data_IF_209427349619
#
_entry.id   IF_209427349619
#
_cell.length_a   1.000
_cell.length_b   1.000
_cell.length_c   1.000
_cell.angle_alpha   90.00
_cell.angle_beta   90.00
_cell.angle_gamma   90.00
#
_symmetry.space_group_name_H-M   'P 1'
#
loop_
_entity.id
_entity.type
_entity.pdbx_description
1 polymer ?
#
# COMPACT_ATOMS: atom_id res chain seq x y z
N UNK A 1 -21.99 24.87 4.50
CA UNK A 1 -21.51 24.62 2.98
C UNK A 1 -21.12 23.05 4.20
N UNK A 2 -21.70 22.13 4.38
CA UNK A 2 -21.13 20.56 4.92
C UNK A 2 -19.84 20.38 3.61
N UNK A 3 -18.65 20.58 3.72
CA UNK A 3 -17.48 19.94 2.77
C UNK A 3 -17.41 18.48 3.17
N UNK A 4 -18.61 17.20 2.06
CA UNK A 4 -18.56 16.30 2.32
C UNK A 4 -17.20 15.63 1.53
N UNK A 5 -16.03 15.64 2.97
CA UNK A 5 -14.84 15.06 1.89
C UNK A 5 -15.04 13.95 2.54
N UNK A 6 -15.41 12.76 1.28
CA UNK A 6 -15.10 11.47 1.32
C UNK A 6 -13.76 11.61 1.72
N UNK A 7 -13.50 10.93 3.29
CA UNK A 7 -12.41 10.33 3.85
C UNK A 7 -12.15 8.89 2.78
N UNK A 8 -11.04 9.31 1.85
CA UNK A 8 -10.32 8.18 1.59
C UNK A 8 -9.49 7.09 2.38
N UNK A 9 -10.20 5.92 2.44
CA UNK A 9 -9.58 4.94 3.83
C UNK A 9 -8.15 4.92 3.89
N UNK A 10 -7.85 5.13 3.02
CA UNK A 10 -6.18 4.55 2.49
C UNK A 10 -5.32 5.72 3.17
N UNK A 11 -5.82 7.58 2.95
CA UNK A 11 -5.15 8.32 3.84
C UNK A 11 -5.30 7.96 5.51
N UNK A 12 -6.37 7.55 5.98
CA UNK A 12 -6.20 7.03 7.45
C UNK A 12 -5.07 6.20 7.53
N UNK A 13 -4.07 5.11 6.93
CA UNK A 13 -3.03 4.54 7.22
C UNK A 13 -1.87 4.55 6.19
N UNK A 14 -1.76 6.36 5.41
CA UNK A 14 -0.34 6.51 5.28
C UNK A 14 0.27 7.11 6.38
N UNK A 15 1.31 6.94 5.87
CA UNK A 15 2.50 7.37 6.76
C UNK A 15 3.36 8.21 5.78
N UNK A 16 3.96 9.03 6.50
CA UNK A 16 5.14 10.06 5.47
C UNK A 16 6.82 9.51 6.39
N UNK A 17 7.75 9.60 5.50
CA UNK A 17 9.20 9.69 6.01
C UNK A 17 9.80 11.17 6.31
N UNK A 18 10.74 11.33 7.44
CA UNK A 18 11.46 12.65 7.56
C UNK A 18 11.43 12.78 6.28
N UNK A 19 11.68 13.51 5.10
CA UNK A 19 11.74 13.92 3.89
C UNK A 19 10.35 14.07 3.09
N UNK A 20 8.89 13.77 3.66
CA UNK A 20 7.88 13.81 2.86
C UNK A 20 7.79 12.74 2.24
N UNK A 21 8.63 11.64 1.83
CA UNK A 21 7.93 10.61 0.88
C UNK A 21 6.58 9.59 1.62
N UNK A 22 5.17 9.48 1.13
CA UNK A 22 5.11 8.79 1.68
C UNK A 22 4.68 6.97 1.28
N UNK A 23 4.54 6.58 2.32
CA UNK A 23 4.46 4.93 2.21
C UNK A 23 3.36 4.67 3.35
N UNK A 24 2.81 2.71 3.04
CA UNK A 24 1.91 1.86 4.12
C UNK A 24 2.78 0.79 4.01
N UNK A 25 2.08 0.78 5.23
CA UNK A 25 2.41 -1.02 5.74
C UNK A 25 1.52 -1.60 5.45
N UNK A 26 2.32 -2.81 4.73
CA UNK A 26 1.38 -4.23 4.32
C UNK A 26 0.35 -4.41 5.41
N UNK A 27 0.32 -4.25 6.39
CA UNK A 27 -0.35 -5.00 7.53
C UNK A 27 -1.57 -4.37 7.96
N UNK A 28 -1.53 -2.92 7.55
CA UNK A 28 -2.51 -1.79 7.61
C UNK A 28 -3.33 -1.99 6.34
N UNK A 29 -2.69 -1.90 5.08
CA UNK A 29 -3.56 -2.02 3.86
C UNK A 29 -4.42 -3.53 3.54
N UNK A 30 -3.61 -4.48 4.20
CA UNK A 30 -4.52 -5.77 3.80
C UNK A 30 -6.08 -6.08 4.52
N UNK A 31 -6.26 -5.60 5.57
CA UNK A 31 -8.20 -5.22 5.99
C UNK A 31 -8.80 -4.51 4.90
N UNK A 32 -8.19 -2.71 4.81
CA UNK A 32 -8.74 -1.87 3.74
C UNK A 32 -9.13 -2.84 2.32
N UNK A 33 -8.29 -3.60 2.00
CA UNK A 33 -8.16 -4.09 0.76
C UNK A 33 -9.33 -5.42 0.50
N UNK A 34 -10.10 -5.73 2.09
CA UNK A 34 -10.90 -6.58 2.27
C UNK A 34 -10.22 -8.22 2.18
N UNK A 35 -8.68 -8.44 2.60
CA UNK A 35 -7.92 -9.44 2.62
C UNK A 35 -8.54 -9.75 4.25
N UNK A 36 -8.67 -11.26 4.63
CA UNK A 36 -9.20 -11.45 6.16
C UNK A 36 -7.83 -12.45 6.43
N UNK A 37 -6.47 -12.56 5.84
CA UNK A 37 -5.73 -13.66 5.89
C UNK A 37 -3.89 -13.16 5.54
N UNK A 38 -3.13 -12.88 5.92
CA UNK A 38 -1.65 -12.53 5.30
C UNK A 38 -1.45 -13.37 4.15
N UNK A 39 -1.52 -14.79 4.07
CA UNK A 39 -1.30 -15.53 3.04
C UNK A 39 -1.46 -15.18 1.80
N UNK A 40 -3.29 -14.56 1.63
CA UNK A 40 -3.97 -14.59 0.60
C UNK A 40 -3.54 -12.81 0.03
N UNK A 41 -2.95 -12.07 0.93
CA UNK A 41 -2.65 -10.94 0.44
C UNK A 41 -1.44 -10.80 0.09
N UNK A 42 -0.59 -11.61 0.49
CA UNK A 42 1.01 -11.93 0.26
C UNK A 42 1.00 -12.29 -1.11
N UNK A 43 0.43 -13.21 -1.95
CA UNK A 43 0.35 -13.80 -2.73
C UNK A 43 -0.60 -11.96 -3.71
N UNK A 44 -1.15 -11.27 -3.29
CA UNK A 44 -1.33 -9.93 -4.40
C UNK A 44 -0.10 -8.93 -4.14
N UNK A 45 0.46 -8.91 -2.97
CA UNK A 45 2.24 -8.44 -2.85
C UNK A 45 3.31 -8.80 -4.20
N UNK A 46 3.11 -10.00 -4.06
CA UNK A 46 3.87 -10.98 -5.18
C UNK A 46 3.78 -10.58 -6.39
N UNK A 47 2.15 -10.51 -6.58
CA UNK A 47 1.85 -10.03 -8.05
C UNK A 47 2.05 -8.40 -8.66
N UNK A 48 2.18 -7.70 -7.57
CA UNK A 48 2.50 -6.31 -7.50
C UNK A 48 3.73 -6.34 -7.63
N UNK A 49 4.92 -6.87 -6.82
CA UNK A 49 6.44 -7.11 -7.49
C UNK A 49 6.04 -7.43 -8.56
N UNK A 50 6.16 -8.48 -9.47
CA UNK A 50 5.80 -8.81 -10.88
C UNK A 50 5.69 -7.62 -11.86
N UNK A 51 4.59 -6.64 -11.42
CA UNK A 51 4.09 -5.70 -12.51
C UNK A 51 5.23 -4.46 -12.53
N UNK A 52 5.49 -4.03 -10.94
CA UNK A 52 6.96 -3.47 -10.99
C UNK A 52 7.60 -3.87 -11.85
N UNK A 53 8.14 -5.00 -11.68
CA UNK A 53 9.27 -5.44 -12.31
C UNK A 53 8.96 -5.39 -14.10
N UNK A 54 8.02 -5.61 -14.80
CA UNK A 54 7.30 -5.54 -15.42
C UNK A 54 7.44 -4.17 -16.41
N UNK A 55 7.36 -3.41 -15.71
CA UNK A 55 7.51 -1.53 -16.18
C UNK A 55 8.98 -1.52 -15.74
N UNK A 56 9.76 -2.10 -15.44
CA UNK A 56 11.18 -1.56 -15.02
C UNK A 56 11.52 -0.55 -13.97
N UNK A 57 10.61 -1.10 -12.69
CA UNK A 57 11.14 -0.30 -11.45
C UNK A 57 11.70 -1.26 -10.85
N UNK A 58 12.56 -0.89 -9.85
CA UNK A 58 13.15 -1.63 -8.95
C UNK A 58 12.17 -1.96 -7.70
N UNK A 59 12.25 -3.37 -7.56
CA UNK A 59 11.28 -3.88 -6.47
C UNK A 59 11.10 -3.38 -4.92
N UNK A 60 12.46 -3.44 -4.88
CA UNK A 60 13.33 -3.39 -3.62
C UNK A 60 13.28 -2.03 -3.37
N UNK A 61 13.50 -1.00 -4.00
CA UNK A 61 13.24 0.55 -3.46
C UNK A 61 11.93 0.78 -3.57
N UNK A 62 10.63 -0.23 -3.46
CA UNK A 62 9.38 0.07 -3.79
C UNK A 62 8.39 -0.51 -2.38
N UNK A 63 9.15 -2.07 -1.90
CA UNK A 63 8.80 -3.00 -1.03
C UNK A 63 9.88 -3.10 -0.12
N UNK A 64 9.79 -2.59 0.98
CA UNK A 64 10.53 -2.62 1.86
C UNK A 64 10.03 -3.84 2.98
N UNK A 65 11.42 -4.50 3.67
CA UNK A 65 11.14 -5.67 5.02
C UNK A 65 10.33 -5.55 5.57
#
# INVERSE_FOLDING_TARGET
MKNNRSTNIFELVKHTTGYNAEYWFARELMPLLGYDTWRRFEDAIERAKESCKNVGMAVEEEFLP
#
